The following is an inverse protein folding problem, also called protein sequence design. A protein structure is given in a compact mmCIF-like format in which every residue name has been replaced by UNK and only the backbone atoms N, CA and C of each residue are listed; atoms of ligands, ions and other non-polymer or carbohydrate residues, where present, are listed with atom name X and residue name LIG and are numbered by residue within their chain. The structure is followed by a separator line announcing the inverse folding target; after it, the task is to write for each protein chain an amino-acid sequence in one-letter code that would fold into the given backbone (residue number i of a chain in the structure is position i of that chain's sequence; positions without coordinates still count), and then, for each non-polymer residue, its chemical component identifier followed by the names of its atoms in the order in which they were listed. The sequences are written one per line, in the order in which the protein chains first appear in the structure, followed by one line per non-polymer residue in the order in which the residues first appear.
data_IF_466143678059
#
_entry.id   IF_466143678059
#
_cell.length_a   1.000
_cell.length_b   1.000
_cell.length_c   1.000
_cell.angle_alpha   90.00
_cell.angle_beta   90.00
_cell.angle_gamma   90.00
#
_symmetry.space_group_name_H-M   'P 1'
#
loop_
_entity.id
_entity.type
_entity.pdbx_description
1 polymer ?
#
# COMPACT_ATOMS: atom_id res chain seq x y z
N UNK A 1 -59.43 4.99 -12.95
CA UNK A 1 -58.89 5.69 -11.98
C UNK A 1 -57.08 5.43 -12.28
N UNK A 2 -56.29 5.92 -13.31
CA UNK A 2 -54.71 5.69 -13.58
C UNK A 2 -54.07 6.64 -13.16
N UNK A 3 -53.06 6.40 -12.23
CA UNK A 3 -51.85 7.60 -12.01
C UNK A 3 -50.69 7.18 -13.35
N UNK A 4 -50.07 8.29 -13.65
CA UNK A 4 -49.14 8.00 -14.28
C UNK A 4 -47.59 7.43 -13.67
N UNK A 5 -47.02 6.65 -13.57
CA UNK A 5 -45.84 6.14 -13.36
C UNK A 5 -44.86 7.14 -13.60
N UNK A 6 -43.90 7.94 -12.83
CA UNK A 6 -42.78 8.68 -12.64
C UNK A 6 -41.75 8.01 -13.74
N UNK A 7 -41.27 8.19 -14.64
CA UNK A 7 -40.52 8.74 -15.67
C UNK A 7 -39.51 8.78 -15.00
N UNK A 8 -38.62 7.88 -14.67
CA UNK A 8 -37.03 8.27 -14.20
C UNK A 8 -35.94 8.62 -15.11
N UNK A 9 -35.89 9.57 -15.29
CA UNK A 9 -34.51 10.39 -16.20
C UNK A 9 -32.96 9.45 -15.89
N UNK A 10 -32.29 8.85 -16.70
CA UNK A 10 -31.21 8.46 -16.33
C UNK A 10 -30.83 9.61 -16.16
N UNK A 11 -29.79 9.68 -14.64
CA UNK A 11 -28.47 10.56 -14.45
C UNK A 11 -27.29 10.34 -15.21
N UNK A 12 -27.27 11.86 -15.87
CA UNK A 12 -25.67 11.27 -16.80
C UNK A 12 -24.76 10.84 -16.29
N UNK A 13 -24.16 9.60 -16.40
CA UNK A 13 -22.81 9.20 -15.41
C UNK A 13 -21.71 9.90 -15.60
N UNK A 14 -21.25 10.41 -14.71
CA UNK A 14 -19.85 11.54 -15.21
C UNK A 14 -18.74 10.37 -15.82
N UNK A 15 -18.60 11.35 -16.67
CA UNK A 15 -17.72 10.67 -18.22
C UNK A 15 -16.31 9.97 -16.99
N UNK A 16 -15.92 8.95 -17.26
CA UNK A 16 -14.68 8.32 -17.05
C UNK A 16 -13.61 8.88 -17.53
N UNK A 17 -13.30 9.89 -16.21
CA UNK A 17 -11.78 10.47 -16.36
C UNK A 17 -10.76 9.51 -16.48
N UNK A 18 -9.50 9.84 -16.91
CA UNK A 18 -8.64 8.48 -17.29
C UNK A 18 -7.69 8.29 -15.64
N UNK A 19 -8.95 6.93 -15.30
CA UNK A 19 -8.19 6.45 -13.70
C UNK A 19 -6.99 5.66 -14.28
N UNK A 20 -7.01 5.25 -15.45
CA UNK A 20 -5.75 4.45 -15.88
C UNK A 20 -4.30 5.25 -16.01
N UNK A 21 -4.76 6.42 -16.13
CA UNK A 21 -3.19 7.07 -16.33
C UNK A 21 -2.34 7.71 -14.44
N UNK A 22 -3.84 8.05 -13.65
CA UNK A 22 -3.37 7.98 -12.21
C UNK A 22 -2.53 6.55 -11.60
N UNK A 23 -3.55 5.68 -12.04
CA UNK A 23 -3.07 4.28 -11.38
C UNK A 23 -1.74 3.48 -11.76
N UNK A 24 -1.49 4.06 -13.02
CA UNK A 24 0.04 4.02 -13.81
C UNK A 24 0.97 4.78 -12.66
N UNK A 25 0.66 6.18 -12.92
CA UNK A 25 1.93 6.54 -11.83
C UNK A 25 1.46 6.62 -10.50
N UNK A 26 0.89 6.16 -10.02
CA UNK A 26 1.01 5.78 -8.64
C UNK A 26 1.47 4.60 -8.43
N UNK A 27 1.17 3.29 -9.28
CA UNK A 27 1.94 2.12 -9.38
C UNK A 27 4.02 2.33 -9.35
N UNK A 28 4.28 3.28 -10.19
CA UNK A 28 5.61 3.70 -10.72
C UNK A 28 5.83 4.44 -9.41
N UNK A 29 5.29 5.49 -9.04
CA UNK A 29 5.99 6.10 -7.75
C UNK A 29 5.99 4.51 -6.47
N UNK A 30 5.19 4.17 -6.05
CA UNK A 30 5.36 2.74 -5.15
C UNK A 30 6.60 1.81 -5.91
N UNK A 31 6.41 1.94 -7.44
CA UNK A 31 8.32 0.85 -7.66
C UNK A 31 9.53 1.81 -6.95
N UNK A 32 9.31 2.91 -6.84
CA UNK A 32 10.72 4.10 -6.39
C UNK A 32 10.72 3.73 -5.25
N UNK A 33 9.86 3.64 -4.33
CA UNK A 33 9.79 3.71 -3.07
C UNK A 33 10.38 2.31 -2.46
N UNK A 34 9.64 1.36 -3.08
CA UNK A 34 9.94 -0.24 -2.79
C UNK A 34 11.00 -0.94 -3.25
N UNK A 35 11.67 -0.10 -4.31
CA UNK A 35 12.34 -0.73 -4.92
C UNK A 35 12.17 -2.75 -5.83
N UNK A 36 10.84 -2.80 -5.76
CA UNK A 36 10.45 -4.03 -6.00
C UNK A 36 8.90 -3.63 -6.40
N UNK A 37 8.57 -4.42 -7.62
CA UNK A 37 7.24 -4.17 -7.91
C UNK A 37 6.60 -5.03 -7.39
N UNK A 38 5.61 -4.19 -6.17
CA UNK A 38 4.75 -5.15 -5.25
C UNK A 38 3.42 -5.81 -6.26
N UNK A 39 3.25 -6.03 -7.35
CA UNK A 39 1.99 -6.70 -7.69
C UNK A 39 3.00 -8.46 -8.51
N UNK A 40 4.42 -8.44 -8.12
CA UNK A 40 5.19 -9.78 -8.33
C UNK A 40 6.06 -10.74 -6.60
N UNK A 41 5.90 -11.63 -6.71
CA UNK A 41 6.44 -12.11 -5.99
C UNK A 41 7.84 -12.36 -5.60
N UNK A 42 8.46 -11.91 -4.88
CA UNK A 42 9.79 -11.79 -5.15
C UNK A 42 10.78 -13.41 -5.12
N UNK A 43 9.91 -14.22 -4.28
CA UNK A 43 10.39 -15.68 -4.39
C UNK A 43 10.04 -16.25 -5.76
N UNK A 44 8.91 -16.48 -5.86
CA UNK A 44 8.46 -17.02 -7.24
C UNK A 44 8.10 -16.00 -8.43
N UNK A 45 7.75 -15.08 -8.92
CA UNK A 45 7.47 -14.45 -9.95
C UNK A 45 5.70 -14.42 -9.99
N UNK A 46 5.40 -15.24 -9.13
CA UNK A 46 3.66 -15.44 -9.33
C UNK A 46 3.05 -13.76 -9.07
N UNK A 47 1.84 -12.96 -9.76
CA UNK A 47 1.39 -12.15 -9.54
C UNK A 47 0.78 -12.17 -8.11
N UNK A 48 0.70 -10.43 -7.78
CA UNK A 48 0.18 -10.62 -6.60
C UNK A 48 -1.01 -9.29 -6.67
N UNK A 49 -1.88 -9.19 -6.09
CA UNK A 49 -3.15 -7.94 -5.56
C UNK A 49 -2.95 -7.45 -4.44
N UNK A 50 -2.78 -6.39 -4.24
CA UNK A 50 -3.44 -5.66 -2.94
C UNK A 50 -4.80 -5.92 -2.49
N UNK A 51 -5.09 -6.22 -1.43
CA UNK A 51 -6.30 -6.95 -0.68
C UNK A 51 -6.50 -5.25 0.40
N UNK A 52 -6.00 -4.75 1.29
CA UNK A 52 -6.03 -3.60 1.82
C UNK A 52 -4.97 -2.79 1.74
N UNK A 53 -5.21 -1.58 2.47
CA UNK A 53 -4.03 -0.24 2.61
C UNK A 53 -4.81 -0.80 4.44
N UNK A 54 -3.92 -0.49 4.98
CA UNK A 54 -4.10 -0.44 6.67
C UNK A 54 -2.74 1.05 6.67
N UNK A 55 -4.07 1.71 7.72
CA UNK A 55 -3.68 3.22 8.22
C UNK A 55 -3.50 3.22 9.81
N UNK A 56 -4.13 2.15 10.51
CA UNK A 56 -4.39 1.90 11.91
C UNK A 56 -2.78 1.67 12.01
N UNK A 57 -1.82 2.18 13.19
CA UNK A 57 -0.82 2.26 14.08
C UNK A 57 -0.68 0.79 14.62
N UNK A 58 -1.94 0.50 15.39
CA UNK A 58 -1.61 -0.52 16.46
C UNK A 58 -1.97 -1.85 15.31
N UNK A 59 -2.99 -1.69 14.29
CA UNK A 59 -3.13 -2.96 13.21
C UNK A 59 -1.70 -3.14 12.77
N UNK A 60 -0.88 -2.18 12.54
CA UNK A 60 0.48 -2.32 11.76
C UNK A 60 1.38 -2.90 12.64
N UNK A 61 1.56 -2.18 13.68
CA UNK A 61 2.32 -3.11 14.79
C UNK A 61 2.26 -4.49 15.31
N UNK A 62 0.87 -4.82 15.18
CA UNK A 62 0.40 -6.63 15.59
C UNK A 62 0.84 -7.44 14.26
N UNK A 63 0.71 -6.67 12.88
CA UNK A 63 1.34 -7.27 12.10
C UNK A 63 2.69 -7.59 12.10
N UNK A 64 3.05 -6.42 12.18
CA UNK A 64 5.14 -6.63 12.18
C UNK A 64 5.34 -7.31 13.26
N UNK A 65 4.90 -7.51 14.42
CA UNK A 65 5.31 -7.83 15.35
C UNK A 65 5.33 -9.81 15.31
N UNK A 66 3.77 -9.89 14.55
CA UNK A 66 3.46 -11.56 14.25
C UNK A 66 4.38 -12.41 13.13
N UNK A 67 5.27 -11.19 12.33
CA UNK A 67 5.66 -11.78 11.02
C UNK A 67 7.05 -11.47 11.89
N UNK A 68 7.27 -11.14 12.64
CA UNK A 68 9.17 -10.65 13.37
C UNK A 68 9.77 -9.77 13.33
N UNK A 69 9.38 -9.29 12.21
CA UNK A 69 9.89 -7.76 12.01
C UNK A 69 9.97 -6.37 13.21
N UNK A 70 11.03 -5.64 12.98
CA UNK A 70 11.30 -4.41 14.05
C UNK A 70 9.93 -3.51 13.63
N UNK A 71 8.91 -3.19 14.52
CA UNK A 71 7.81 -2.55 14.42
C UNK A 71 8.06 -1.14 14.81
N UNK A 72 8.96 -0.43 15.40
CA UNK A 72 9.59 0.56 15.90
C UNK A 72 9.45 2.07 14.38
N UNK A 73 8.67 2.45 14.03
CA UNK A 73 9.35 3.35 13.08
C UNK A 73 11.02 3.63 12.82
N UNK A 74 12.02 3.50 12.23
CA UNK A 74 12.70 4.49 12.13
C UNK A 74 12.87 5.78 13.05
N UNK A 75 14.09 6.18 13.83
CA UNK A 75 14.04 7.52 14.16
C UNK A 75 14.33 8.36 13.30
N UNK A 76 13.32 9.57 12.64
CA UNK A 76 13.50 10.70 11.95
C UNK A 76 14.39 11.43 12.49
N UNK A 77 15.75 11.23 12.38
CA UNK A 77 16.99 12.05 12.09
C UNK A 77 16.98 13.19 11.38
N UNK A 78 16.61 14.08 11.74
CA UNK A 78 16.64 15.89 10.78
C UNK A 78 18.05 15.60 10.10
N UNK A 79 18.35 15.29 8.63
CA UNK A 79 19.75 15.04 7.76
C UNK A 79 20.38 13.98 7.87
N UNK A 80 19.85 12.92 7.93
CA UNK A 80 21.05 11.21 7.55
C UNK A 80 20.01 10.52 6.67
N UNK A 81 21.10 10.80 5.56
CA UNK A 81 20.96 9.30 4.56
C UNK A 81 20.58 8.16 5.17
N UNK A 82 19.60 7.07 5.24
CA UNK A 82 19.75 5.62 5.50
C UNK A 82 20.85 4.78 5.45
N UNK A 83 21.60 5.12 6.28
CA UNK A 83 22.58 3.82 6.37
C UNK A 83 21.68 2.45 6.97
N UNK A 84 22.01 1.95 6.75
CA UNK A 84 20.98 0.39 7.84
C UNK A 84 22.23 -0.29 8.22
N UNK A 85 21.10 -0.98 9.59
CA UNK A 85 22.11 -0.93 10.88
C UNK A 85 21.90 -2.82 10.59
N UNK A 86 22.88 -3.35 11.04
CA UNK A 86 23.53 -4.27 11.04
C UNK A 86 24.58 -4.96 12.24
N UNK A 87 24.39 -4.41 13.11
CA UNK A 87 25.17 -4.68 14.30
C UNK A 87 24.73 -6.31 15.00
N UNK A 88 25.66 -7.38 14.38
CA UNK A 88 25.22 -9.00 15.08
C UNK A 88 25.70 -8.34 16.99
N UNK A 89 24.69 -8.78 17.60
CA UNK A 89 24.99 -8.98 18.99
C UNK A 89 25.33 -10.54 19.43
N UNK A 90 26.57 -10.74 19.22
CA UNK A 90 26.52 -11.97 20.04
C UNK A 90 26.99 -12.13 21.80
N UNK A 91 25.98 -12.79 21.88
CA UNK A 91 25.62 -13.29 23.23
C UNK A 91 26.84 -13.95 24.41
N UNK A 92 27.23 -14.04 25.79
CA UNK A 92 27.73 -15.18 26.45
C UNK A 92 28.81 -14.79 26.51
N UNK A 93 29.23 -14.69 28.14
CA UNK A 93 30.12 -15.07 28.59
C UNK A 93 30.88 -14.25 29.64
#
# INVERSE_FOLDING_TARGET
MAAPGNAATPTPEPEARPKRAAHYLWAVLITRIYEAFPLLCPMCGGQMRIIAFITHSAEIRHILNHIGVESAPPAHHPGTRATAVGGLRRAGG
#
